data_IF_742555687871
#
_entry.id   IF_742555687871
#
_cell.length_a   1.000
_cell.length_b   1.000
_cell.length_c   1.000
_cell.angle_alpha   90.00
_cell.angle_beta   90.00
_cell.angle_gamma   90.00
#
_symmetry.space_group_name_H-M   'P 1'
#
loop_
_entity.id
_entity.type
_entity.pdbx_description
1 polymer ?
#
# COMPACT_ATOMS: atom_id res chain seq x y z
N UNK A 1 -13.22 -17.37 35.71
CA UNK A 1 -12.20 -16.65 35.85
C UNK A 1 -11.01 -17.39 35.09
N UNK A 2 -10.90 -19.00 35.16
CA UNK A 2 -10.10 -20.11 34.22
C UNK A 2 -10.36 -19.64 33.05
N UNK A 3 -11.19 -19.56 32.19
CA UNK A 3 -11.85 -19.05 30.82
C UNK A 3 -11.04 -18.05 30.27
N UNK A 4 -10.90 -16.81 31.47
CA UNK A 4 -9.99 -15.56 31.11
C UNK A 4 -8.50 -16.11 30.93
N UNK A 5 -7.92 -16.63 31.63
CA UNK A 5 -6.57 -17.49 31.88
C UNK A 5 -6.48 -18.11 30.81
N UNK A 6 -7.38 -18.97 30.57
CA UNK A 6 -6.60 -19.88 29.14
C UNK A 6 -6.77 -18.61 27.77
N UNK A 7 -7.77 -17.90 27.62
CA UNK A 7 -7.55 -17.52 26.32
C UNK A 7 -7.01 -16.36 26.53
N UNK A 8 -5.88 -15.65 27.80
CA UNK A 8 -4.82 -15.26 27.36
C UNK A 8 -3.71 -15.91 26.88
N UNK A 9 -3.89 -16.86 27.77
CA UNK A 9 -2.37 -17.84 27.11
C UNK A 9 -1.90 -18.63 26.04
N UNK A 10 -3.19 -18.48 24.95
CA UNK A 10 -3.61 -18.84 23.77
C UNK A 10 -3.23 -17.78 23.06
N UNK A 11 -3.26 -16.29 23.05
CA UNK A 11 -3.17 -15.00 22.30
C UNK A 11 -1.84 -14.96 22.18
N UNK A 12 -1.32 -14.74 21.26
CA UNK A 12 -0.01 -14.47 20.76
C UNK A 12 0.62 -13.41 21.40
N UNK A 13 1.58 -13.29 21.60
CA UNK A 13 2.73 -11.58 22.01
C UNK A 13 2.05 -10.61 21.22
N UNK A 14 2.06 -9.69 21.69
CA UNK A 14 1.38 -8.46 20.85
C UNK A 14 2.08 -7.73 19.94
N UNK A 15 3.65 -8.13 19.93
CA UNK A 15 4.32 -7.66 19.08
C UNK A 15 4.41 -8.53 17.94
N UNK A 16 3.95 -9.36 18.05
CA UNK A 16 3.98 -10.59 17.05
C UNK A 16 2.89 -10.23 16.22
N UNK A 17 1.83 -10.23 16.83
CA UNK A 17 0.33 -9.76 16.02
C UNK A 17 0.27 -8.84 15.52
N UNK A 18 0.97 -7.33 16.25
CA UNK A 18 1.20 -6.39 15.51
C UNK A 18 1.66 -6.74 14.21
N UNK A 19 2.88 -7.23 14.23
CA UNK A 19 3.73 -7.76 13.21
C UNK A 19 2.73 -8.09 11.87
N UNK A 20 1.96 -9.03 12.41
CA UNK A 20 1.11 -9.85 11.11
C UNK A 20 -0.03 -8.66 10.52
N UNK A 21 -0.92 -8.42 11.74
CA UNK A 21 -1.36 -6.93 10.91
C UNK A 21 -0.82 -5.85 10.50
N UNK A 22 0.75 -5.37 10.16
CA UNK A 22 1.12 -4.68 9.39
C UNK A 22 1.16 -5.41 8.17
N UNK A 23 1.83 -6.83 8.22
CA UNK A 23 1.86 -7.41 6.61
C UNK A 23 0.71 -7.31 6.11
N UNK A 24 -0.62 -7.70 6.85
CA UNK A 24 -1.69 -7.96 6.13
C UNK A 24 -1.97 -6.65 5.90
N UNK A 25 -2.04 -5.43 6.01
CA UNK A 25 -2.33 -3.87 5.64
C UNK A 25 -1.43 -4.17 4.74
N UNK A 26 -0.04 -3.63 4.47
CA UNK A 26 0.89 -3.68 3.87
C UNK A 26 0.41 -4.73 2.55
N UNK A 27 0.07 -5.85 2.59
CA UNK A 27 -0.54 -6.66 1.12
C UNK A 27 -1.76 -5.85 0.63
N UNK A 28 -2.88 -5.29 1.54
CA UNK A 28 -4.09 -5.23 0.92
C UNK A 28 -3.46 -3.49 -0.07
N UNK A 29 -2.95 -2.63 0.94
CA UNK A 29 -1.85 -1.48 0.29
C UNK A 29 -1.47 -1.77 -1.14
N UNK A 30 -0.58 -2.98 -1.58
CA UNK A 30 0.09 -3.36 -2.48
C UNK A 30 -1.15 -3.47 -3.69
N UNK A 31 -1.85 -4.13 -2.97
CA UNK A 31 -3.14 -4.69 -4.41
C UNK A 31 -3.58 -3.28 -4.80
N UNK A 32 -4.41 -2.70 -3.67
CA UNK A 32 -4.88 -1.47 -3.93
C UNK A 32 -3.99 -0.42 -5.06
N UNK A 33 -2.53 -0.57 -4.42
CA UNK A 33 -1.70 0.47 -5.18
C UNK A 33 -1.85 -0.26 -6.68
N UNK A 34 -1.42 -1.20 -6.49
CA UNK A 34 -0.97 -2.19 -8.45
C UNK A 34 -2.87 -1.71 -9.05
N UNK A 35 -3.96 -1.45 -8.73
CA UNK A 35 -5.00 -1.88 -8.98
C UNK A 35 -5.08 -0.66 -10.31
N UNK A 36 -4.60 1.01 -8.76
CA UNK A 36 -4.65 2.11 -9.02
C UNK A 36 -3.57 2.56 -10.32
N UNK A 37 -2.48 1.91 -10.65
CA UNK A 37 -1.89 1.99 -11.43
C UNK A 37 -2.19 1.54 -12.33
N UNK A 38 -2.87 0.46 -12.76
CA UNK A 38 -3.03 -0.16 -13.54
C UNK A 38 -4.33 0.42 -14.55
N UNK A 39 -5.37 1.21 -13.38
CA UNK A 39 -6.35 1.57 -14.20
C UNK A 39 -5.68 3.07 -14.44
N UNK A 40 -5.31 3.47 -13.54
CA UNK A 40 -4.47 5.28 -14.08
C UNK A 40 -3.60 5.07 -15.50
N UNK A 41 -3.00 4.13 -16.01
CA UNK A 41 -2.21 3.96 -16.85
C UNK A 41 -3.13 3.61 -18.12
N UNK A 42 -4.29 3.35 -18.08
CA UNK A 42 -5.50 2.69 -18.80
C UNK A 42 -5.87 4.14 -19.14
N UNK A 43 -6.39 4.76 -18.32
CA UNK A 43 -6.88 6.40 -18.62
C UNK A 43 -5.60 7.30 -19.43
N UNK A 44 -4.62 7.35 -18.76
CA UNK A 44 -3.70 8.00 -19.75
C UNK A 44 -4.02 7.27 -21.28
N UNK A 45 -3.69 5.76 -21.55
CA UNK A 45 -3.93 5.32 -22.56
C UNK A 45 -5.16 5.74 -23.57
N UNK A 46 -6.23 5.49 -22.63
CA UNK A 46 -7.75 5.86 -23.27
C UNK A 46 -7.19 7.67 -23.95
N UNK A 47 -6.94 8.13 -23.43
CA UNK A 47 -6.56 9.47 -23.33
C UNK A 47 -6.01 9.74 -25.16
N UNK A 48 -5.11 8.75 -25.20
CA UNK A 48 -3.87 9.15 -26.03
C UNK A 48 -4.45 8.54 -27.28
N UNK A 49 -5.35 7.53 -27.05
CA UNK A 49 -6.48 7.32 -28.42
C UNK A 49 -7.67 8.25 -29.14
N UNK A 50 -7.75 8.99 -27.82
CA UNK A 50 -9.48 10.25 -29.01
C UNK A 50 -8.29 10.81 -29.65
N UNK A 51 -9.36 11.26 -30.56
CA UNK A 51 -9.14 12.13 -31.69
C UNK A 51 -8.44 13.82 -30.59
N UNK A 52 -8.30 14.56 -31.61
CA UNK A 52 -8.09 15.91 -30.70
C UNK A 52 -9.04 16.35 -30.18
N UNK A 53 -9.98 17.06 -30.91
CA UNK A 53 -11.21 17.55 -30.13
C UNK A 53 -11.85 16.59 -28.88
N UNK A 54 -11.66 15.52 -29.41
CA UNK A 54 -12.07 14.94 -27.70
C UNK A 54 -10.84 14.95 -26.69
N UNK A 55 -10.02 15.14 -27.49
CA UNK A 55 -8.80 15.13 -26.37
C UNK A 55 -8.62 16.59 -25.35
N UNK A 56 -8.96 17.45 -26.25
CA UNK A 56 -9.33 18.90 -25.50
C UNK A 56 -10.10 18.60 -24.41
N UNK A 57 -11.66 18.40 -25.24
CA UNK A 57 -12.49 18.60 -24.72
C UNK A 57 -12.52 17.64 -22.84
N UNK A 58 -11.68 16.74 -22.50
CA UNK A 58 -11.17 15.96 -22.12
C UNK A 58 -10.17 16.75 -20.98
N UNK A 59 -9.28 17.31 -21.26
CA UNK A 59 -8.43 17.65 -21.31
C UNK A 59 -8.74 19.20 -19.70
N UNK A 60 -10.11 19.56 -20.55
CA UNK A 60 -10.06 21.14 -20.26
C UNK A 60 -11.20 20.55 -18.90
N UNK A 61 -11.39 19.90 -18.54
CA UNK A 61 -12.27 19.21 -17.30
C UNK A 61 -11.67 19.48 -16.31
N UNK A 62 -12.54 19.75 -14.62
CA UNK A 62 -11.59 19.78 -13.53
C UNK A 62 -11.00 18.47 -13.16
N UNK A 63 -12.00 17.17 -13.96
CA UNK A 63 -11.96 15.90 -13.53
C UNK A 63 -10.20 15.78 -14.00
N UNK A 64 -9.89 16.34 -14.96
CA UNK A 64 -8.62 15.83 -15.83
C UNK A 64 -7.63 16.26 -15.30
N UNK A 65 -7.62 17.84 -14.49
CA UNK A 65 -6.62 18.12 -13.30
C UNK A 65 -6.59 17.14 -11.89
N UNK A 66 -8.05 16.59 -11.85
CA UNK A 66 -8.06 15.50 -10.43
C UNK A 66 -7.14 14.81 -10.51
N UNK A 67 -7.44 13.99 -11.73
CA UNK A 67 -6.47 12.89 -12.43
C UNK A 67 -5.30 13.07 -11.90
N UNK A 68 -4.84 14.14 -13.10
CA UNK A 68 -3.20 14.50 -12.87
C UNK A 68 -2.44 14.76 -11.43
N UNK A 69 -3.23 15.54 -10.46
CA UNK A 69 -3.10 15.76 -9.06
C UNK A 69 -2.88 14.25 -8.59
N UNK A 70 -3.85 13.13 -8.95
CA UNK A 70 -3.32 12.04 -8.13
C UNK A 70 -2.66 11.33 -8.55
N UNK A 71 -2.61 11.43 -9.82
CA UNK A 71 -1.33 10.28 -10.28
C UNK A 71 0.12 10.99 -9.46
N UNK A 72 0.54 12.18 -9.30
CA UNK A 72 1.65 12.74 -8.65
C UNK A 72 1.19 12.39 -7.29
N UNK A 73 0.23 12.52 -6.85
CA UNK A 73 0.13 12.28 -5.16
C UNK A 73 0.37 10.19 -4.93
N UNK A 74 0.00 9.63 -6.26
CA UNK A 74 0.44 8.21 -6.53
C UNK A 74 1.66 7.99 -5.93
N UNK A 75 3.00 8.90 -7.28
CA UNK A 75 4.01 8.51 -6.83
C UNK A 75 4.72 8.94 -5.76
N UNK A 76 4.11 9.88 -4.88
CA UNK A 76 4.19 10.08 -3.54
C UNK A 76 4.12 9.11 -2.56
N UNK A 77 3.22 8.21 -2.80
CA UNK A 77 2.41 7.17 -2.01
C UNK A 77 3.51 5.65 -2.37
N UNK A 78 3.96 5.76 -3.31
CA UNK A 78 4.83 4.45 -3.81
C UNK A 78 6.08 5.03 -3.28
N UNK A 79 6.43 5.81 -2.83
CA UNK A 79 8.13 6.23 -2.07
C UNK A 79 7.61 5.75 -0.89
N UNK A 80 6.71 6.24 0.02
CA UNK A 80 5.91 6.03 1.24
C UNK A 80 6.15 4.59 1.75
N UNK A 81 5.52 3.73 0.62
CA UNK A 81 5.24 2.41 0.41
C UNK A 81 6.41 1.70 0.60
N UNK A 82 7.51 1.87 -0.23
CA UNK A 82 8.83 1.61 -0.29
C UNK A 82 9.65 1.61 0.95
N UNK A 83 9.51 3.13 1.53
CA UNK A 83 9.87 2.96 2.85
C UNK A 83 9.21 1.99 4.13
N UNK A 84 8.22 1.98 3.86
CA UNK A 84 7.36 1.07 5.02
C UNK A 84 7.80 -0.31 4.89
N UNK A 85 8.14 -0.62 3.39
CA UNK A 85 8.63 -2.13 2.86
C UNK A 85 9.53 -2.34 4.55
N UNK A 86 10.93 -1.23 3.83
CA UNK A 86 12.05 -1.39 4.38
C UNK A 86 12.11 -1.53 5.76
N UNK A 87 11.08 -0.72 6.91
CA UNK A 87 10.88 -0.57 7.67
C UNK A 87 10.58 -1.96 8.49
N UNK A 88 9.45 -2.62 7.94
CA UNK A 88 8.76 -4.18 8.34
C UNK A 88 9.51 -5.25 8.11
N UNK A 89 10.47 -5.11 6.96
CA UNK A 89 12.01 -6.06 6.68
C UNK A 89 12.79 -5.82 8.39
N UNK A 90 13.43 -4.61 8.59
CA UNK A 90 13.79 -4.51 9.27
C UNK A 90 13.41 -5.20 10.82
N UNK A 91 12.45 -4.30 10.89
CA UNK A 91 11.74 -5.62 12.03
C UNK A 91 11.95 -6.99 11.86
N UNK A 92 11.32 -7.36 10.75
CA UNK A 92 11.31 -9.19 11.19
C UNK A 92 12.56 -9.74 10.98
N UNK A 93 13.34 -8.74 10.57
CA UNK A 93 15.07 -9.30 10.71
C UNK A 93 14.97 -9.01 12.07
N UNK A 94 14.86 -8.27 12.79
CA UNK A 94 15.22 -8.08 14.14
C UNK A 94 14.90 -8.90 15.10
N UNK A 95 13.11 -9.54 14.73
CA UNK A 95 12.82 -10.31 15.57
C UNK A 95 13.33 -11.48 15.39
N UNK A 96 14.28 -12.17 13.93
CA UNK A 96 14.16 -13.13 13.71
C UNK A 96 16.17 -13.32 14.07
N UNK A 97 16.92 -12.45 14.82
CA UNK A 97 17.99 -12.06 15.05
C UNK A 97 18.98 -12.45 16.50
N UNK A 98 18.05 -12.59 17.35
CA UNK A 98 18.15 -12.55 18.62
C UNK A 98 19.35 -13.54 18.96
N UNK A 99 18.70 -14.56 19.05
CA UNK A 99 19.73 -16.28 18.96
C UNK A 99 20.81 -15.83 18.56
N UNK A 100 21.12 -15.29 17.28
CA UNK A 100 22.43 -15.31 16.19
C UNK A 100 23.66 -14.86 17.22
N UNK A 101 23.34 -13.97 18.25
CA UNK A 101 24.71 -13.12 18.80
C UNK A 101 25.49 -14.70 19.57
N UNK A 102 24.76 -15.47 20.27
CA UNK A 102 25.03 -16.41 21.25
C UNK A 102 26.20 -17.20 20.19
#
# INVERSE_FOLDING_TARGET
>A
MSDSEQHSSQTPPAPALAEQDAHLAYRIIQSLLEHTRVTSDLVALMAQVLDRDTTEALTNTPYWSAYLDSRRAMERTRADIERFTEILTRLSTENEAPAADE
#
